data_IF_409173118909
#
_entry.id   IF_409173118909
#
_cell.length_a   1.000
_cell.length_b   1.000
_cell.length_c   1.000
_cell.angle_alpha   90.00
_cell.angle_beta   90.00
_cell.angle_gamma   90.00
#
_symmetry.space_group_name_H-M   'P 1'
#
loop_
_entity.id
_entity.type
_entity.pdbx_description
1 polymer ?
#
# COMPACT_ATOMS: atom_id res chain seq x y z
N UNK A 1 -15.13 -26.07 -26.18
CA UNK A 1 -13.85 -26.02 -26.09
C UNK A 1 -13.26 -25.01 -24.87
N UNK A 2 -13.90 -24.09 -24.57
CA UNK A 2 -13.52 -22.94 -23.41
C UNK A 2 -13.56 -23.61 -22.25
N UNK A 3 -14.65 -23.74 -21.98
CA UNK A 3 -15.33 -24.42 -20.58
C UNK A 3 -15.02 -25.45 -20.08
N UNK A 4 -14.22 -25.92 -21.30
CA UNK A 4 -13.02 -27.63 -20.16
C UNK A 4 -11.97 -26.85 -20.21
N UNK A 5 -11.40 -25.76 -21.05
CA UNK A 5 -10.15 -24.96 -20.00
C UNK A 5 -10.61 -24.48 -18.66
N UNK A 6 -11.66 -23.60 -19.01
CA UNK A 6 -11.92 -22.99 -17.86
C UNK A 6 -11.98 -24.46 -16.38
N UNK A 7 -12.80 -25.13 -16.37
CA UNK A 7 -12.70 -26.18 -15.43
C UNK A 7 -11.22 -26.90 -15.02
N UNK A 8 -10.36 -27.01 -16.29
CA UNK A 8 -9.07 -27.50 -15.99
C UNK A 8 -8.04 -26.64 -15.71
N UNK A 9 -7.93 -25.47 -15.52
CA UNK A 9 -7.69 -24.13 -15.12
C UNK A 9 -7.74 -24.09 -13.09
N UNK A 10 -9.42 -24.56 -13.08
CA UNK A 10 -9.93 -24.33 -11.90
C UNK A 10 -9.11 -25.43 -10.90
N UNK A 11 -9.53 -26.95 -11.79
CA UNK A 11 -8.30 -28.29 -10.83
C UNK A 11 -7.26 -28.14 -11.15
N UNK A 12 -6.77 -27.48 -12.00
CA UNK A 12 -5.28 -27.99 -11.87
C UNK A 12 -4.41 -26.63 -11.33
N UNK A 13 -4.94 -25.91 -11.66
CA UNK A 13 -4.33 -24.49 -11.02
C UNK A 13 -4.12 -23.69 -9.77
N UNK A 14 -5.88 -23.24 -9.65
CA UNK A 14 -6.44 -22.86 -8.54
C UNK A 14 -6.83 -23.65 -7.06
N UNK A 15 -7.37 -24.97 -7.48
CA UNK A 15 -7.55 -25.65 -6.16
C UNK A 15 -5.96 -25.98 -5.56
N UNK A 16 -4.99 -26.25 -6.71
CA UNK A 16 -3.88 -26.60 -5.86
C UNK A 16 -3.00 -25.79 -4.86
N UNK A 17 -3.15 -24.47 -5.49
CA UNK A 17 -2.69 -23.12 -5.24
C UNK A 17 -3.32 -23.15 -3.87
N UNK A 18 -4.08 -23.11 -3.33
CA UNK A 18 -5.25 -22.87 -2.22
C UNK A 18 -4.52 -23.90 -1.22
N UNK A 19 -4.94 -25.21 -1.86
CA UNK A 19 -4.14 -26.49 -1.01
C UNK A 19 -2.48 -26.34 0.06
N UNK A 20 -2.14 -26.33 -1.11
CA UNK A 20 -0.42 -26.38 -1.21
C UNK A 20 -0.05 -25.46 -0.50
N UNK A 21 -0.51 -23.78 -0.91
CA UNK A 21 -0.07 -22.83 -0.47
C UNK A 21 -0.86 -22.37 0.30
N UNK A 22 -1.63 -21.89 0.09
CA UNK A 22 -2.70 -20.88 1.05
C UNK A 22 -2.91 -21.35 2.47
N UNK A 23 -3.62 -22.60 2.44
CA UNK A 23 -3.86 -23.27 3.53
C UNK A 23 -2.67 -23.94 4.95
N UNK A 24 -1.35 -23.29 4.34
CA UNK A 24 -0.72 -23.28 5.39
C UNK A 24 0.45 -22.13 5.90
N UNK A 25 -0.25 -21.08 5.75
CA UNK A 25 -0.20 -20.00 5.76
C UNK A 25 -0.52 -19.31 7.05
N UNK A 26 0.49 -19.03 8.50
CA UNK A 26 0.05 -18.39 9.63
C UNK A 26 -0.20 -16.93 9.41
N UNK A 27 0.38 -16.42 9.04
CA UNK A 27 0.32 -15.03 8.91
C UNK A 27 0.47 -14.36 7.25
N UNK A 28 -0.30 -13.10 6.69
CA UNK A 28 -0.01 -12.76 5.52
C UNK A 28 -0.03 -11.25 5.71
N UNK A 29 0.86 -10.66 5.02
CA UNK A 29 0.65 -9.61 4.83
C UNK A 29 0.16 -9.21 2.99
N UNK A 30 -0.90 -7.89 2.73
CA UNK A 30 -1.66 -7.32 1.68
C UNK A 30 -0.33 -6.25 1.26
N UNK A 31 0.38 -6.25 0.51
CA UNK A 31 0.95 -4.79 -0.25
C UNK A 31 -0.04 -4.32 -0.84
N UNK A 32 -0.50 -2.63 -0.27
CA UNK A 32 -0.92 -1.88 -1.32
C UNK A 32 -0.06 -0.59 -1.73
N UNK A 33 -0.62 -0.31 -3.09
CA UNK A 33 -0.34 1.34 -3.12
C UNK A 33 -1.30 1.99 -3.61
N UNK A 34 -1.09 2.18 -2.44
CA UNK A 34 -2.68 3.95 -2.32
C UNK A 34 -1.96 5.05 -3.14
N UNK A 35 -1.16 5.57 -2.94
CA UNK A 35 -0.71 6.74 -3.67
C UNK A 35 -0.67 6.51 -5.27
N UNK A 36 -0.42 5.80 -6.30
CA UNK A 36 -0.80 5.58 -7.08
C UNK A 36 -2.40 5.50 -7.70
N UNK A 37 -2.60 4.20 -6.89
CA UNK A 37 -4.69 4.71 -7.03
C UNK A 37 -5.29 6.01 -6.44
N UNK A 38 -4.21 6.49 -5.95
CA UNK A 38 -4.93 8.61 -5.60
C UNK A 38 -4.55 9.34 -6.83
N UNK A 39 -3.30 9.17 -7.35
CA UNK A 39 -3.24 9.64 -8.49
C UNK A 39 -3.84 9.24 -9.97
N UNK A 40 -4.16 7.97 -10.04
CA UNK A 40 -5.31 7.67 -11.09
C UNK A 40 -6.83 8.15 -10.93
N UNK A 41 -7.07 8.49 -9.38
CA UNK A 41 -8.50 9.29 -9.06
C UNK A 41 -9.48 8.17 -8.61
N UNK A 42 -10.48 8.59 -8.27
CA UNK A 42 -11.73 7.88 -7.38
C UNK A 42 -12.05 6.29 -8.08
N UNK A 43 -11.97 6.18 -9.80
CA UNK A 43 -12.46 5.19 -10.00
C UNK A 43 -11.05 3.70 -9.94
N UNK A 44 -9.94 4.22 -10.05
CA UNK A 44 -9.20 3.85 -9.26
C UNK A 44 -9.08 2.82 -7.83
N UNK A 45 -9.42 4.02 -6.77
CA UNK A 45 -9.35 3.32 -5.73
C UNK A 45 -10.50 2.98 -5.51
N UNK A 46 -11.66 2.65 -5.96
CA UNK A 46 -13.08 2.02 -6.16
C UNK A 46 -12.19 0.51 -6.43
N UNK A 47 -11.19 0.31 -7.64
CA UNK A 47 -11.17 -0.61 -8.07
C UNK A 47 -10.25 -1.02 -6.97
N UNK A 48 -9.13 -1.03 -6.17
CA UNK A 48 -8.58 -1.01 -5.55
C UNK A 48 -9.24 -1.64 -3.92
N UNK A 49 -10.55 -1.00 -3.99
CA UNK A 49 -11.49 -1.18 -2.33
C UNK A 49 -12.00 -2.88 -3.28
N UNK A 50 -12.84 -2.61 -4.24
CA UNK A 50 -12.83 -4.44 -4.87
C UNK A 50 -11.42 -4.97 -4.48
N UNK A 51 -10.46 -4.96 -5.53
CA UNK A 51 -9.65 -6.09 -5.23
C UNK A 51 -9.15 -6.66 -4.00
N UNK A 52 -8.93 -5.53 -2.57
CA UNK A 52 -8.67 -5.81 -1.77
C UNK A 52 -10.11 -6.70 -1.19
N UNK A 53 -11.07 -6.50 -0.96
CA UNK A 53 -12.43 -7.39 -0.47
C UNK A 53 -11.85 -8.64 -1.06
N UNK A 54 -12.01 -8.91 -2.44
CA UNK A 54 -11.74 -9.90 -3.16
C UNK A 54 -10.67 -10.94 -2.44
N UNK A 55 -9.34 -10.11 -2.48
CA UNK A 55 -8.41 -10.31 -1.86
C UNK A 55 -8.34 -11.05 -0.41
N UNK A 56 -9.14 -10.59 0.61
CA UNK A 56 -9.66 -10.80 2.18
C UNK A 56 -10.42 -11.92 2.04
N UNK A 57 -11.40 -12.67 0.95
CA UNK A 57 -12.34 -13.22 1.09
C UNK A 57 -11.83 -14.57 0.76
N UNK A 58 -10.64 -14.65 0.42
CA UNK A 58 -9.69 -15.44 -0.22
C UNK A 58 -8.87 -16.52 1.34
N UNK A 59 -9.03 -15.52 2.31
CA UNK A 59 -8.38 -15.70 3.77
C UNK A 59 -9.73 -16.57 4.50
N UNK A 60 -11.18 -16.28 4.24
CA UNK A 60 -12.34 -16.63 5.01
C UNK A 60 -11.82 -17.97 5.63
N UNK A 61 -11.92 -18.30 6.60
CA UNK A 61 -11.67 -19.73 7.33
C UNK A 61 -12.89 -20.24 7.20
N UNK A 62 -13.56 -21.19 6.04
CA UNK A 62 -14.81 -22.14 6.07
C UNK A 62 -15.47 -21.76 5.22
N UNK A 63 -15.20 -22.44 4.21
CA UNK A 63 -16.63 -22.63 3.27
C UNK A 63 -16.26 -24.22 2.70
N UNK A 64 -15.09 -25.01 2.87
CA UNK A 64 -15.50 -26.44 2.53
C UNK A 64 -15.02 -27.29 3.09
N UNK A 65 -16.16 -28.56 3.45
CA UNK A 65 -16.28 -29.45 4.25
C UNK A 65 -15.85 -29.16 6.04
N UNK A 66 -17.00 -29.40 7.11
CA UNK A 66 -16.69 -29.97 8.08
C UNK A 66 -15.77 -31.06 8.76
N UNK A 67 -15.15 -31.58 7.61
CA UNK A 67 -14.09 -32.96 8.00
C UNK A 67 -12.59 -32.27 7.32
N UNK A 68 -12.38 -31.18 6.79
CA UNK A 68 -10.99 -30.93 6.61
C UNK A 68 -10.46 -29.75 7.76
N UNK A 69 -11.40 -29.15 8.68
CA UNK A 69 -11.40 -27.77 9.36
C UNK A 69 -10.61 -28.20 10.67
N UNK A 70 -10.31 -29.81 10.83
CA UNK A 70 -9.08 -29.81 11.98
C UNK A 70 -8.13 -30.11 12.39
N UNK A 71 -7.28 -29.92 10.93
CA UNK A 71 -5.92 -29.82 10.87
C UNK A 71 -5.35 -28.55 9.91
N UNK A 72 -5.68 -27.81 9.71
CA UNK A 72 -5.16 -26.50 8.85
C UNK A 72 -5.08 -25.59 9.87
N UNK A 73 -3.34 -24.96 9.47
CA UNK A 73 -3.24 -24.24 9.98
C UNK A 73 -3.86 -22.73 9.55
N UNK A 74 -4.69 -21.73 10.60
CA UNK A 74 -5.07 -20.89 10.17
C UNK A 74 -4.93 -19.28 10.30
N UNK A 75 -4.62 -18.71 8.87
CA UNK A 75 -4.04 -17.39 8.98
C UNK A 75 -4.80 -16.55 10.32
N UNK A 76 -4.10 -16.46 11.14
CA UNK A 76 -4.71 -15.64 12.24
C UNK A 76 -4.24 -14.10 12.12
N UNK A 77 -3.43 -13.49 11.97
CA UNK A 77 -3.05 -12.40 11.34
C UNK A 77 -2.67 -12.06 10.15
N UNK A 78 -3.65 -10.37 9.85
CA UNK A 78 -3.57 -9.83 8.29
C UNK A 78 -3.03 -8.83 8.67
N UNK A 79 -2.20 -8.45 8.31
CA UNK A 79 -1.00 -6.35 8.00
C UNK A 79 -1.78 -6.04 6.70
N UNK A 80 -2.59 -5.15 6.60
CA UNK A 80 -2.81 -4.34 5.16
C UNK A 80 -1.89 -3.35 5.06
N UNK A 81 -0.82 -3.11 4.67
CA UNK A 81 0.19 -2.23 4.12
C UNK A 81 -0.01 -0.99 3.16
N UNK A 82 -0.14 0.00 3.47
CA UNK A 82 0.11 1.11 2.25
C UNK A 82 1.96 1.44 2.39
N UNK A 83 2.45 0.82 1.03
CA UNK A 83 3.60 1.02 0.79
C UNK A 83 4.15 2.29 0.51
N UNK A 84 5.33 2.15 0.27
CA UNK A 84 5.56 3.79 -0.23
C UNK A 84 5.55 4.98 0.64
N UNK A 85 5.22 4.91 1.77
CA UNK A 85 4.95 5.99 2.69
C UNK A 85 6.07 7.22 2.67
N UNK A 86 7.24 6.68 2.29
CA UNK A 86 8.62 7.85 2.23
C UNK A 86 7.87 9.06 0.79
N UNK A 87 7.51 8.10 -0.24
CA UNK A 87 6.56 9.36 -0.92
C UNK A 87 5.76 10.37 -0.32
N UNK A 88 5.61 10.48 1.08
CA UNK A 88 5.18 11.45 1.76
C UNK A 88 5.96 11.90 2.87
N UNK A 89 5.47 13.48 3.24
CA UNK A 89 6.12 14.27 4.95
C UNK A 89 5.15 13.04 5.66
N UNK A 90 5.97 12.21 6.46
CA UNK A 90 5.75 11.98 8.05
C UNK A 90 3.78 12.55 8.55
N UNK A 91 3.57 13.72 8.39
CA UNK A 91 2.54 14.40 8.59
C UNK A 91 1.31 14.13 7.91
N UNK A 92 1.83 13.75 7.00
CA UNK A 92 0.35 12.81 5.92
C UNK A 92 0.44 10.68 5.98
N UNK A 93 1.36 10.42 6.61
CA UNK A 93 1.05 8.91 7.09
C UNK A 93 0.10 8.66 7.73
N UNK A 94 -0.24 9.38 8.69
CA UNK A 94 -1.41 9.07 9.78
C UNK A 94 -2.56 9.02 8.23
N UNK A 95 -3.14 10.38 7.75
CA UNK A 95 -4.22 10.17 6.46
C UNK A 95 -3.73 9.02 5.65
N UNK A 96 -2.89 8.37 5.54
CA UNK A 96 -2.34 7.45 4.60
C UNK A 96 -3.45 6.23 4.80
N UNK A 97 -2.57 6.11 6.07
CA UNK A 97 -3.00 4.67 7.25
C UNK A 97 -4.75 4.97 7.60
N UNK A 98 -5.47 6.02 7.97
CA UNK A 98 -6.32 6.28 8.01
C UNK A 98 -7.38 5.68 6.46
N UNK A 99 -7.11 5.97 5.07
CA UNK A 99 -7.53 5.84 3.84
C UNK A 99 -7.21 3.93 3.34
N UNK A 100 -6.79 3.67 3.79
CA UNK A 100 -6.03 2.17 3.88
C UNK A 100 -7.18 1.52 4.73
N UNK A 101 -7.06 2.23 6.16
CA UNK A 101 -7.81 1.65 7.07
C UNK A 101 -9.22 1.17 6.66
N UNK A 102 -9.94 2.40 6.32
CA UNK A 102 -11.07 2.64 5.49
C UNK A 102 -11.56 1.88 4.86
N UNK A 103 -10.55 1.53 3.79
CA UNK A 103 -10.67 0.30 2.41
C UNK A 103 -10.42 -0.84 3.34
N UNK A 104 -9.66 -1.26 4.48
CA UNK A 104 -9.55 -2.31 4.98
C UNK A 104 -10.76 -2.71 5.34
N UNK A 105 -11.21 -2.23 6.35
CA UNK A 105 -12.56 -2.06 7.36
C UNK A 105 -14.43 -2.30 6.55
N UNK A 106 -13.98 -1.66 5.25
CA UNK A 106 -14.86 -2.11 4.62
C UNK A 106 -14.85 -3.36 3.89
N UNK A 107 -13.62 -3.58 3.36
CA UNK A 107 -13.51 -5.13 2.64
C UNK A 107 -13.53 -6.10 3.76
N UNK A 108 -13.13 -5.93 4.41
CA UNK A 108 -13.37 -7.40 6.15
C UNK A 108 -14.90 -7.48 6.04
N UNK A 109 -15.28 -6.23 6.31
CA UNK A 109 -16.83 -6.23 6.44
C UNK A 109 -17.65 -6.84 5.02
N UNK A 110 -17.58 -6.31 4.27
CA UNK A 110 -17.88 -7.14 2.80
C UNK A 110 -17.91 -8.88 2.35
N UNK A 111 -16.50 -8.84 2.90
CA UNK A 111 -16.06 -10.31 3.41
C UNK A 111 -16.67 -10.90 4.36
N UNK A 112 -17.17 -10.49 4.85
CA UNK A 112 -17.57 -11.35 6.35
C UNK A 112 -16.47 -12.19 6.79
N UNK A 113 -15.43 -11.61 7.06
CA UNK A 113 -13.85 -12.09 7.66
C UNK A 113 -14.00 -11.73 9.04
N UNK A 114 -13.82 -13.11 9.43
CA UNK A 114 -13.84 -13.41 10.80
C UNK A 114 -12.17 -14.05 11.51
N UNK A 115 -12.24 -14.38 13.02
CA UNK A 115 -11.42 -14.89 13.20
C UNK A 115 -9.82 -15.09 12.90
N UNK A 116 -9.08 -14.02 12.46
CA UNK A 116 -8.24 -13.07 12.38
C UNK A 116 -7.74 -11.98 12.70
N UNK A 117 -7.00 -11.33 13.42
CA UNK A 117 -6.47 -9.92 13.32
C UNK A 117 -6.05 -9.41 12.52
N UNK A 118 -6.88 -7.82 12.00
CA UNK A 118 -6.65 -7.35 10.92
C UNK A 118 -6.18 -5.87 11.73
N UNK A 119 -4.41 -5.58 11.05
CA UNK A 119 -4.12 -4.48 11.29
C UNK A 119 -3.88 -3.55 9.85
N UNK A 120 -3.87 -2.18 10.13
CA UNK A 120 -2.96 -1.20 9.03
C UNK A 120 -1.92 -0.59 9.31
N UNK A 121 -1.13 -0.40 8.17
CA UNK A 121 0.12 0.15 8.04
C UNK A 121 0.46 1.39 7.35
N UNK A 122 0.91 2.53 7.59
CA UNK A 122 1.91 2.98 6.29
C UNK A 122 2.83 2.89 6.47
N UNK A 123 3.62 2.19 6.26
CA UNK A 123 5.03 1.66 5.52
C UNK A 123 6.23 1.96 4.53
N UNK A 124 7.15 2.77 4.69
CA UNK A 124 8.25 1.86 3.41
C UNK A 124 9.18 1.12 3.93
N UNK A 125 9.30 0.23 3.00
CA UNK A 125 10.23 -1.25 3.44
C UNK A 125 12.13 -0.30 2.79
N UNK A 126 12.02 0.10 1.96
CA UNK A 126 13.13 1.13 1.45
C UNK A 126 12.59 2.62 0.97
N UNK A 127 13.33 3.70 2.09
CA UNK A 127 13.01 4.92 1.81
C UNK A 127 14.20 5.07 1.15
N UNK A 128 13.28 5.92 -0.08
CA UNK A 128 14.41 6.72 -1.19
C UNK A 128 14.30 7.97 -1.22
N UNK A 129 13.44 8.48 -0.01
CA UNK A 129 13.74 10.12 0.40
C UNK A 129 13.73 10.36 1.62
N UNK A 130 14.35 11.33 1.44
CA UNK A 130 14.45 12.41 3.05
C UNK A 130 13.30 13.29 2.82
N UNK A 131 13.28 13.69 4.93
CA UNK A 131 11.78 14.90 4.75
C UNK A 131 12.77 15.90 4.32
N UNK A 132 12.23 17.25 4.71
CA UNK A 132 12.65 18.60 4.71
C UNK A 132 11.86 19.67 4.58
N UNK A 133 12.09 21.19 4.70
CA UNK A 133 11.14 22.15 4.82
C UNK A 133 11.56 23.29 3.71
N UNK A 134 10.76 23.75 2.93
CA UNK A 134 11.05 24.45 1.94
C UNK A 134 10.39 26.34 2.73
N UNK A 135 11.07 27.00 2.83
CA UNK A 135 10.17 28.49 2.47
C UNK A 135 9.37 28.92 1.59
N UNK A 136 8.05 29.39 1.47
CA UNK A 136 7.50 29.67 0.43
C UNK A 136 6.78 31.06 0.61
N UNK A 137 7.60 31.92 0.70
CA UNK A 137 6.83 33.52 1.65
C UNK A 137 7.04 33.59 3.11
N UNK A 138 5.71 33.50 3.14
CA UNK A 138 5.78 33.19 4.59
C UNK A 138 5.03 31.85 5.45
N UNK A 139 5.00 31.19 4.68
CA UNK A 139 4.90 29.41 4.40
C UNK A 139 6.04 28.63 4.90
N UNK A 140 5.98 27.66 5.82
CA UNK A 140 7.25 26.74 5.34
C UNK A 140 6.29 25.01 5.26
N UNK A 141 6.00 24.71 4.17
CA UNK A 141 5.75 23.58 3.33
C UNK A 141 6.77 22.31 4.13
N UNK A 142 6.25 21.23 4.43
CA UNK A 142 6.43 20.00 4.59
C UNK A 142 7.29 19.48 3.14
N UNK A 143 8.14 19.15 2.27
CA UNK A 143 8.39 18.23 1.15
C UNK A 143 9.34 17.38 1.47
N UNK A 144 9.23 16.13 0.73
CA UNK A 144 10.10 15.08 0.56
C UNK A 144 11.43 15.68 -0.44
N UNK A 145 12.31 14.85 -0.31
CA UNK A 145 13.58 15.26 -1.18
C UNK A 145 14.01 13.91 -1.88
N UNK A 146 14.40 13.70 -2.99
CA UNK A 146 14.57 12.73 -3.44
C UNK A 146 14.77 13.07 -5.07
N UNK A 147 15.37 11.62 -5.44
CA UNK A 147 15.49 11.95 -7.51
C UNK A 147 14.35 11.15 -7.73
N UNK A 148 13.49 11.63 -8.58
CA UNK A 148 12.40 11.52 -9.60
C UNK A 148 12.49 10.25 -10.51
N UNK A 149 11.64 9.83 -11.19
CA UNK A 149 12.03 8.81 -12.09
C UNK A 149 12.01 10.27 -13.29
N UNK A 150 12.39 9.37 -14.30
CA UNK A 150 12.58 10.11 -15.70
C UNK A 150 10.87 10.18 -15.93
N UNK A 151 10.82 11.01 -16.48
CA UNK A 151 9.36 11.40 -17.18
C UNK A 151 8.11 11.80 -16.51
N UNK A 152 8.31 11.47 -14.89
CA UNK A 152 7.52 11.66 -13.66
C UNK A 152 7.36 13.20 -14.01
N UNK A 153 5.95 13.41 -13.93
CA UNK A 153 5.86 14.90 -13.85
C UNK A 153 4.69 15.46 -12.97
N UNK A 154 5.19 16.73 -12.39
CA UNK A 154 4.55 17.56 -10.92
C UNK A 154 4.51 19.42 -11.85
N UNK A 155 3.06 19.90 -12.01
CA UNK A 155 3.17 21.27 -12.55
C UNK A 155 3.61 21.71 -13.94
N UNK A 156 3.19 20.79 -14.40
CA UNK A 156 3.98 20.64 -16.04
C UNK A 156 5.22 20.65 -16.12
N UNK A 157 6.26 20.48 -14.78
CA UNK A 157 7.56 20.22 -15.09
C UNK A 157 7.77 18.65 -15.33
N UNK A 158 8.77 18.37 -16.06
CA UNK A 158 9.29 17.17 -16.24
C UNK A 158 10.58 16.47 -15.67
N UNK A 159 10.15 15.37 -14.80
CA UNK A 159 11.92 15.22 -14.36
C UNK A 159 12.77 14.20 -14.74
N UNK A 160 14.24 14.46 -14.69
CA UNK A 160 14.82 13.98 -15.97
C UNK A 160 15.56 12.54 -15.48
N UNK A 161 15.13 12.12 -14.04
CA UNK A 161 15.72 11.45 -13.18
C UNK A 161 16.60 11.16 -12.79
N UNK A 162 17.47 12.26 -12.80
CA UNK A 162 18.85 12.36 -12.20
C UNK A 162 19.48 13.37 -11.37
N UNK A 163 18.45 14.75 -11.42
CA UNK A 163 18.57 16.05 -10.46
C UNK A 163 17.74 14.92 -8.94
N UNK A 164 17.94 15.72 -7.94
CA UNK A 164 17.84 15.80 -6.43
C UNK A 164 16.79 16.66 -6.28
N UNK A 165 15.53 16.76 -6.36
CA UNK A 165 14.38 17.32 -5.82
C UNK A 165 13.82 17.64 -4.57
N UNK A 166 13.22 18.77 -4.07
CA UNK A 166 12.29 18.74 -3.01
C UNK A 166 11.36 19.12 -3.53
N UNK A 167 9.83 18.06 -3.45
CA UNK A 167 8.62 18.39 -4.15
C UNK A 167 7.49 18.02 -2.79
N UNK A 168 6.67 18.33 -3.22
CA UNK A 168 5.40 19.03 -2.18
C UNK A 168 4.25 18.36 -2.93
N UNK A 169 4.26 17.18 -2.76
CA UNK A 169 2.82 16.32 -3.62
C UNK A 169 1.57 16.38 -2.92
N UNK A 170 1.65 17.80 -2.59
CA UNK A 170 0.17 17.65 -2.13
C UNK A 170 -0.41 17.17 -0.96
N UNK A 171 -1.77 17.70 0.11
CA UNK A 171 -2.03 17.06 1.38
C UNK A 171 -3.02 16.22 1.17
N UNK A 172 -2.72 14.94 1.65
CA UNK A 172 -3.97 14.53 1.72
C UNK A 172 -5.32 14.70 2.42
N UNK A 173 -6.46 14.49 1.80
CA UNK A 173 -7.53 14.99 2.22
C UNK A 173 -7.63 14.48 4.03
N UNK A 174 -7.59 15.27 4.81
CA UNK A 174 -8.47 14.92 6.38
C UNK A 174 -9.61 13.98 6.69
N UNK A 175 -10.26 13.71 6.01
CA UNK A 175 -11.68 12.79 5.98
C UNK A 175 -10.90 11.85 5.08
N UNK A 176 -11.15 10.51 5.49
CA UNK A 176 -10.47 9.46 4.32
C UNK A 176 -11.94 8.83 3.53
N UNK A 177 -13.14 9.20 3.28
CA UNK A 177 -14.18 9.26 2.60
C UNK A 177 -14.15 10.16 1.11
N UNK A 178 -13.27 11.19 1.71
CA UNK A 178 -13.31 11.98 0.31
C UNK A 178 -12.45 11.52 -0.92
N UNK A 179 -11.57 10.94 -0.93
CA UNK A 179 -10.68 10.35 -1.84
C UNK A 179 -12.10 8.96 -2.72
N UNK A 180 -13.14 8.47 -1.98
CA UNK A 180 -14.04 8.00 -2.46
C UNK A 180 -14.61 8.12 -3.45
N UNK A 181 -15.28 9.65 -3.45
CA UNK A 181 -16.41 10.12 -3.64
C UNK A 181 -16.16 10.60 -5.06
N UNK A 182 -17.20 10.14 -5.99
CA UNK A 182 -16.95 10.53 -7.45
C UNK A 182 -17.71 11.96 -8.04
N UNK A 183 -18.41 12.21 -6.97
CA UNK A 183 -20.02 13.74 -6.88
C UNK A 183 -19.34 14.76 -6.29
N UNK A 184 -18.03 14.63 -5.33
CA UNK A 184 -17.56 15.68 -4.81
C UNK A 184 -17.12 17.35 -6.18
N UNK A 185 -17.39 18.58 -5.31
CA UNK A 185 -17.30 19.55 -5.92
C UNK A 185 -15.67 19.76 -6.56
N UNK A 186 -14.81 19.35 -6.06
CA UNK A 186 -13.09 19.32 -6.38
C UNK A 186 -13.31 18.53 -7.65
N UNK A 187 -14.34 17.91 -8.07
CA UNK A 187 -13.95 17.62 -9.99
C UNK A 187 -14.29 18.00 -10.87
N UNK A 188 -13.64 19.19 -10.82
CA UNK A 188 -13.47 20.05 -11.62
C UNK A 188 -12.35 20.37 -12.14
N UNK A 189 -11.34 19.64 -11.70
CA UNK A 189 -9.70 20.16 -11.17
C UNK A 189 -9.58 19.53 -13.27
N UNK A 190 -9.34 20.75 -13.64
CA UNK A 190 -8.92 20.44 -15.34
C UNK A 190 -7.75 19.21 -15.04
N UNK A 191 -7.83 18.15 -16.09
CA UNK A 191 -6.84 17.09 -16.39
C UNK A 191 -5.60 17.54 -16.75
N UNK A 192 -5.08 18.33 -16.24
CA UNK A 192 -4.01 18.50 -16.75
C UNK A 192 -2.91 18.98 -15.49
N UNK A 193 -4.06 19.01 -14.31
CA UNK A 193 -2.97 19.85 -13.26
C UNK A 193 -3.89 19.07 -12.00
N UNK A 194 -4.14 17.93 -11.53
CA UNK A 194 -4.34 17.72 -10.35
C UNK A 194 -3.65 18.49 -9.39
N UNK A 195 -4.64 18.63 -8.03
CA UNK A 195 -4.00 19.43 -6.60
C UNK A 195 -3.35 18.53 -5.99
N UNK A 196 -3.38 17.44 -6.10
CA UNK A 196 -2.17 16.33 -5.77
C UNK A 196 -1.61 15.51 -7.03
N UNK A 197 -0.46 15.21 -6.60
CA UNK A 197 0.11 14.33 -7.31
C UNK A 197 1.03 13.94 -7.06
N UNK A 198 1.69 12.59 -6.47
CA UNK A 198 2.44 11.58 -6.08
C UNK A 198 3.25 11.12 -7.14
N UNK A 199 4.75 12.05 -6.95
CA UNK A 199 5.80 11.07 -8.11
C UNK A 199 6.50 9.92 -7.54
N UNK A 200 7.04 9.02 -8.17
CA UNK A 200 8.09 7.96 -7.73
C UNK A 200 9.28 7.90 -8.01
N UNK A 201 9.99 7.63 -7.09
CA UNK A 201 11.65 7.94 -6.75
C UNK A 201 12.64 7.02 -7.63
N UNK A 202 13.93 7.23 -7.79
CA UNK A 202 14.76 6.28 -8.07
C UNK A 202 15.38 5.69 -6.39
N UNK A 203 15.62 4.37 -6.10
CA UNK A 203 16.22 3.88 -5.10
C UNK A 203 17.26 5.17 -4.62
N UNK A 204 17.03 4.69 -3.26
CA UNK A 204 18.63 5.69 -2.33
C UNK A 204 19.80 4.94 -2.78
N UNK A 205 20.44 6.17 -2.67
CA UNK A 205 22.30 5.38 -2.90
C UNK A 205 22.58 4.88 -2.13
N UNK A 206 23.13 3.80 -2.00
CA UNK A 206 23.43 2.94 -1.31
C UNK A 206 24.95 3.22 -0.77
N UNK A 207 25.11 4.05 0.65
CA UNK A 207 25.80 4.18 1.42
C UNK A 207 27.04 3.07 1.86
N UNK A 208 28.42 3.31 1.69
CA UNK A 208 29.43 2.50 2.34
C UNK A 208 29.95 2.83 3.28
N UNK A 209 30.20 2.04 4.51
CA UNK A 209 31.11 2.21 5.54
C UNK A 209 32.48 2.42 5.27
N UNK A 210 33.41 2.97 5.94
CA UNK A 210 34.47 3.68 5.39
C UNK A 210 35.53 1.82 4.83
N UNK A 211 35.09 0.97 5.75
CA UNK A 211 35.39 -0.61 5.34
C UNK A 211 34.61 -1.02 4.88
N UNK A 212 33.58 -0.40 3.77
CA UNK A 212 33.25 -0.86 2.80
C UNK A 212 32.01 -1.84 2.49
N UNK A 213 31.22 -1.82 4.21
CA UNK A 213 30.41 -2.43 4.48
C UNK A 213 29.31 -1.77 4.05
N UNK A 214 27.53 -2.44 3.31
CA UNK A 214 26.75 -1.54 2.83
C UNK A 214 26.03 -1.13 3.93
N UNK A 215 25.87 0.11 4.52
CA UNK A 215 24.58 0.45 5.60
C UNK A 215 23.24 -0.20 5.55
N UNK A 216 22.57 -0.41 6.26
CA UNK A 216 21.41 -0.66 6.26
C UNK A 216 20.12 -0.19 5.15
N UNK A 217 19.65 -0.45 4.95
CA UNK A 217 18.47 0.15 3.96
C UNK A 217 17.37 1.03 4.80
N UNK A 218 17.45 2.12 4.72
CA UNK A 218 16.40 2.82 5.20
C UNK A 218 15.11 2.33 5.20
N UNK A 219 14.36 2.40 6.04
CA UNK A 219 13.01 2.22 6.10
C UNK A 219 11.65 2.98 7.08
N UNK A 220 10.41 2.83 7.03
CA UNK A 220 9.30 3.30 7.68
C UNK A 220 8.77 2.06 8.06
N UNK A 221 8.33 2.17 9.59
CA UNK A 221 7.62 1.06 10.14
C UNK A 221 7.29 -0.23 9.99
N UNK A 222 8.70 -0.55 9.19
CA UNK A 222 8.86 -1.88 8.97
C UNK A 222 9.36 -2.72 10.41
N UNK A 223 9.94 -2.50 11.47
CA UNK A 223 9.82 -2.60 12.37
C UNK A 223 8.63 -3.05 13.12
N UNK A 224 7.60 -2.19 13.29
CA UNK A 224 6.21 -2.18 13.35
C UNK A 224 5.23 -3.58 12.70
N UNK A 225 5.53 -3.59 11.27
CA UNK A 225 4.86 -4.63 10.39
C UNK A 225 5.31 -5.89 11.00
N UNK A 226 6.92 -6.00 11.45
CA UNK A 226 7.60 -7.47 12.09
C UNK A 226 7.19 -7.77 13.43
N UNK A 227 6.70 -6.60 14.56
CA UNK A 227 5.98 -6.95 15.60
C UNK A 227 4.76 -7.27 15.51
N UNK A 228 3.63 -6.77 14.28
CA UNK A 228 2.55 -7.75 14.14
C UNK A 228 2.30 -8.98 13.87
N UNK A 229 3.31 -8.85 13.04
CA UNK A 229 3.18 -10.59 11.96
C UNK A 229 3.61 -11.76 12.94
N UNK A 230 4.91 -11.12 13.62
CA UNK A 230 5.76 -12.23 14.55
C UNK A 230 6.26 -11.73 15.83
N UNK A 231 5.99 -10.66 16.25
CA UNK A 231 6.39 -10.11 17.58
C UNK A 231 5.95 -11.39 18.72
N UNK A 232 4.76 -11.82 18.69
CA UNK A 232 4.32 -12.73 19.77
C UNK A 232 4.67 -14.51 19.39
N UNK A 233 5.85 -14.78 18.57
CA UNK A 233 6.42 -15.67 18.53
C UNK A 233 7.86 -15.65 19.19
N UNK A 234 8.11 -14.66 19.68
CA UNK A 234 9.07 -14.14 20.13
C UNK A 234 9.53 -13.61 21.43
N UNK A 235 8.14 -13.77 21.79
CA UNK A 235 8.03 -13.41 23.18
C UNK A 235 8.30 -14.68 24.56
#
# INVERSE_FOLDING_TARGET
MLERRYEAYKTHVVKPFFREHIARLDRQIVLIDALQALNAGPGAMADLERAVTEILACFRPGRGNFLTDFFSRRIDRILVAATKADHLHHESHDRLQAIVRRLADRAVARANFTGADVDVVAMAAVRATREGTVKQGRETLPVIIGTPLKGEKINGETFDGKTETAIFPGDLPKKADAVFDISGPDHRQNSEDPAIRFVRFRPPKLERTAEGVTLSLPHIRLDRAVQFLIGDHLA
#
